data_IF_233347603400
#
_entry.id   IF_233347603400
#
_cell.length_a   1.000
_cell.length_b   1.000
_cell.length_c   1.000
_cell.angle_alpha   90.00
_cell.angle_beta   90.00
_cell.angle_gamma   90.00
#
_symmetry.space_group_name_H-M   'P 1'
#
loop_
_entity.id
_entity.type
_entity.pdbx_description
1 polymer ?
#
# COMPACT_ATOMS: atom_id res chain seq x y z
N UNK A 1 6.57 -10.12 -6.53
CA UNK A 1 5.74 -9.61 -5.90
C UNK A 1 5.42 -8.34 -6.18
N UNK A 2 3.74 -8.85 -5.94
CA UNK A 2 2.78 -7.69 -5.83
C UNK A 2 2.54 -6.83 -4.88
N UNK A 3 3.05 -5.56 -5.46
CA UNK A 3 2.26 -4.52 -4.08
C UNK A 3 0.99 -4.13 -4.24
N UNK A 4 0.43 -4.00 -2.85
CA UNK A 4 -1.25 -3.21 -2.79
C UNK A 4 -0.85 -1.80 -1.39
N UNK A 5 -1.83 -1.17 -1.83
CA UNK A 5 -1.61 -0.02 -1.29
C UNK A 5 -2.45 0.57 -1.03
N UNK A 6 -2.59 2.17 0.13
CA UNK A 6 -3.80 2.58 0.09
C UNK A 6 -3.51 4.18 0.35
N UNK A 7 -3.12 4.81 -0.86
CA UNK A 7 -3.07 6.48 -0.95
C UNK A 7 -4.34 7.16 -0.61
N UNK A 8 -3.95 8.27 0.46
CA UNK A 8 -4.36 9.62 1.30
C UNK A 8 -3.64 10.07 2.11
N UNK A 9 -4.20 10.63 2.92
CA UNK A 9 -3.71 11.55 3.71
C UNK A 9 -4.85 12.34 4.68
N UNK A 10 -4.59 12.11 6.22
CA UNK A 10 -3.38 11.51 6.73
C UNK A 10 -3.94 9.84 7.06
N UNK A 11 -3.10 9.39 6.87
CA UNK A 11 -3.80 7.44 7.05
C UNK A 11 -2.45 6.66 7.76
N UNK A 12 -2.19 7.37 8.72
CA UNK A 12 -1.01 7.15 9.72
C UNK A 12 -1.17 5.74 10.73
N UNK A 13 -2.62 6.43 11.24
CA UNK A 13 -3.57 5.41 12.08
C UNK A 13 -4.15 4.10 11.20
N UNK A 14 -4.18 4.20 9.77
CA UNK A 14 -4.76 3.30 9.04
C UNK A 14 -4.55 1.71 9.38
N UNK A 15 -5.33 1.03 9.87
CA UNK A 15 -5.33 -0.49 10.37
C UNK A 15 -4.79 -1.25 9.66
N UNK A 16 -4.66 -0.68 7.73
CA UNK A 16 -5.13 -1.71 6.61
C UNK A 16 -3.95 -2.35 6.19
N UNK A 17 -3.11 -1.92 6.47
CA UNK A 17 -1.58 -2.36 6.47
C UNK A 17 -1.40 -3.37 7.50
N UNK A 18 -1.73 -3.36 8.76
CA UNK A 18 -1.59 -4.49 9.74
C UNK A 18 -2.36 -5.40 9.29
N UNK A 19 -3.97 -5.28 8.95
CA UNK A 19 -4.93 -6.03 8.76
C UNK A 19 -4.59 -7.77 7.14
N UNK A 20 -3.98 -6.58 6.35
CA UNK A 20 -3.80 -7.07 5.14
C UNK A 20 -1.80 -8.19 5.47
N UNK A 21 -1.09 -7.51 5.85
CA UNK A 21 -0.31 -8.35 6.21
C UNK A 21 -0.52 -9.65 7.25
N UNK A 22 -1.46 -9.58 8.18
CA UNK A 22 -2.30 -10.66 8.71
C UNK A 22 -2.68 -11.47 8.13
N UNK A 23 -3.60 -11.21 7.10
CA UNK A 23 -4.40 -11.57 6.20
C UNK A 23 -3.47 -12.67 5.07
N UNK A 24 -2.21 -12.12 3.97
CA UNK A 24 -1.72 -12.69 4.19
C UNK A 24 -0.76 -13.94 4.60
N UNK A 25 -0.29 -13.21 5.72
CA UNK A 25 0.38 -14.32 6.44
C UNK A 25 -0.94 -15.98 6.68
N UNK A 26 -2.25 -15.43 7.05
CA UNK A 26 -2.64 -16.43 7.77
C UNK A 26 -3.34 -17.25 6.53
N UNK A 27 -3.40 -16.60 5.29
CA UNK A 27 -3.99 -17.45 4.15
C UNK A 27 -2.82 -18.16 3.02
N UNK A 28 -1.69 -17.82 3.35
CA UNK A 28 -0.48 -17.88 3.03
C UNK A 28 -0.39 -17.95 1.62
N UNK A 29 -1.04 -16.33 1.22
CA UNK A 29 -0.44 -15.60 0.26
C UNK A 29 0.69 -15.28 0.14
N UNK A 30 1.67 -15.73 -0.85
CA UNK A 30 2.86 -15.53 -1.06
C UNK A 30 3.13 -14.59 -1.99
N UNK A 31 4.45 -13.61 -2.06
CA UNK A 31 4.95 -12.76 -2.91
C UNK A 31 3.98 -11.25 -3.27
N UNK A 32 3.45 -10.98 -2.45
CA UNK A 32 2.75 -10.08 -1.43
C UNK A 32 2.87 -9.04 -0.20
N UNK A 33 2.93 -7.46 -1.09
CA UNK A 33 2.57 -6.81 -0.17
C UNK A 33 1.98 -5.63 0.18
N UNK A 34 1.57 -5.32 1.52
CA UNK A 34 0.44 -4.07 1.36
C UNK A 34 1.31 -3.16 2.32
N UNK A 35 1.38 -1.84 1.65
CA UNK A 35 1.89 -0.32 1.91
C UNK A 35 0.98 0.76 1.69
N UNK A 36 1.45 1.87 2.91
CA UNK A 36 0.68 2.99 3.20
C UNK A 36 1.46 4.51 2.46
N UNK A 37 0.79 5.13 1.40
CA UNK A 37 1.23 5.69 0.37
C UNK A 37 0.82 7.28 1.12
N UNK A 38 1.26 7.80 2.00
CA UNK A 38 0.63 9.34 2.57
C UNK A 38 0.73 10.26 1.44
N UNK A 39 0.07 10.40 0.42
CA UNK A 39 -0.41 11.40 -0.66
C UNK A 39 -1.64 12.51 0.00
N UNK A 40 -0.73 13.69 0.09
CA UNK A 40 -1.68 14.78 0.50
C UNK A 40 -1.93 15.39 -0.73
N UNK A 41 -1.54 15.54 -1.79
CA UNK A 41 -2.37 16.05 -3.55
C UNK A 41 -2.49 14.54 -4.44
N UNK A 42 -3.85 14.51 -4.78
CA UNK A 42 -4.08 13.51 -5.76
C UNK A 42 -3.32 13.73 -6.83
N UNK A 43 -2.70 14.68 -7.37
CA UNK A 43 -1.44 15.06 -8.38
C UNK A 43 -0.51 13.85 -7.84
N UNK A 44 0.36 14.06 -7.13
CA UNK A 44 1.41 13.70 -6.50
C UNK A 44 1.32 11.73 -6.73
N UNK A 45 0.03 11.28 -7.38
CA UNK A 45 0.14 9.65 -7.42
C UNK A 45 0.92 9.85 -8.82
N UNK A 46 0.90 10.45 -9.79
CA UNK A 46 1.35 10.77 -11.03
C UNK A 46 3.31 10.02 -10.65
N UNK A 47 3.97 10.67 -9.90
CA UNK A 47 5.11 10.64 -9.20
C UNK A 47 5.09 9.67 -8.60
N UNK A 48 4.43 8.91 -7.76
CA UNK A 48 4.46 7.65 -7.03
C UNK A 48 3.78 6.80 -8.22
N UNK A 49 3.25 6.48 -9.37
CA UNK A 49 3.57 5.04 -10.18
C UNK A 49 5.09 5.01 -10.86
N UNK A 50 5.29 6.16 -11.44
CA UNK A 50 7.17 6.55 -11.36
C UNK A 50 8.20 5.63 -11.07
N UNK A 51 7.75 6.15 -9.91
CA UNK A 51 8.62 5.16 -8.66
C UNK A 51 8.55 4.24 -8.11
N UNK A 52 7.32 3.74 -7.97
CA UNK A 52 6.46 2.62 -8.28
C UNK A 52 5.97 1.68 -9.00
N UNK A 53 7.11 1.31 -9.80
CA UNK A 53 6.55 0.59 -11.06
C UNK A 53 5.59 -0.33 -11.12
N UNK A 54 5.22 -1.36 -9.82
CA UNK A 54 5.02 -2.62 -9.75
C UNK A 54 3.83 -2.21 -8.72
N UNK A 55 3.45 -0.94 -8.40
CA UNK A 55 2.14 -0.47 -7.78
C UNK A 55 0.91 -0.70 -8.90
#
# INVERSE_FOLDING_TARGET
MKKYGLIGFPIGHSFSKKYFTEKFEKEEIEDCMYELYPLENIEDVRFLFEVEKNL
#
